data_IF_205907690206
#
_entry.id   IF_205907690206
#
_cell.length_a   1.000
_cell.length_b   1.000
_cell.length_c   1.000
_cell.angle_alpha   90.00
_cell.angle_beta   90.00
_cell.angle_gamma   90.00
#
_symmetry.space_group_name_H-M   'P 1'
#
loop_
_entity.id
_entity.type
_entity.pdbx_description
1 polymer ?
#
# COMPACT_ATOMS: atom_id res chain seq x y z
N UNK A 1 25.33 -9.16 -16.55
CA UNK A 1 25.79 -7.89 -15.68
C UNK A 1 24.88 -7.06 -15.36
N UNK A 2 24.51 -6.71 -14.01
CA UNK A 2 23.21 -5.96 -13.74
C UNK A 2 23.49 -4.49 -13.81
N UNK A 3 22.77 -3.72 -14.89
CA UNK A 3 22.93 -2.30 -14.50
C UNK A 3 22.83 -1.59 -13.51
N UNK A 4 23.24 0.04 -13.06
CA UNK A 4 22.93 0.69 -12.15
C UNK A 4 21.06 1.20 -12.81
N UNK A 5 21.16 1.46 -11.56
CA UNK A 5 19.51 2.30 -11.51
C UNK A 5 19.90 3.62 -11.70
N UNK A 6 20.05 3.86 -13.00
CA UNK A 6 19.90 5.28 -13.30
C UNK A 6 19.47 6.36 -13.81
N UNK A 7 19.36 7.61 -13.92
CA UNK A 7 18.12 8.12 -15.10
C UNK A 7 18.38 7.75 -16.88
N UNK A 8 19.51 7.64 -16.75
CA UNK A 8 19.51 7.11 -18.38
C UNK A 8 19.23 5.78 -18.78
N UNK A 9 18.69 4.46 -17.85
CA UNK A 9 18.14 3.22 -17.52
C UNK A 9 17.00 3.39 -18.37
N UNK A 10 16.88 2.77 -19.56
CA UNK A 10 15.12 2.35 -20.13
C UNK A 10 14.42 1.68 -19.40
N UNK A 11 13.30 2.13 -19.94
CA UNK A 11 12.39 0.97 -19.05
C UNK A 11 12.08 -0.17 -19.11
N UNK A 12 12.83 -0.62 -20.14
CA UNK A 12 12.44 -2.15 -20.59
C UNK A 12 13.90 -2.76 -19.70
N UNK A 13 15.08 -2.25 -19.60
CA UNK A 13 15.69 -2.63 -18.79
C UNK A 13 15.57 -2.57 -17.03
N UNK A 14 14.60 -1.41 -16.64
CA UNK A 14 14.10 -1.55 -15.99
C UNK A 14 13.38 -2.90 -15.57
N UNK A 15 12.65 -3.16 -16.26
CA UNK A 15 11.47 -4.03 -15.53
C UNK A 15 12.10 -5.58 -16.11
N UNK A 16 13.06 -5.16 -16.79
CA UNK A 16 14.54 -6.87 -16.93
C UNK A 16 15.03 -7.13 -15.73
N UNK A 17 14.87 -6.41 -14.99
CA UNK A 17 15.67 -6.73 -13.42
C UNK A 17 15.21 -6.37 -12.40
N UNK A 18 15.24 -7.39 -11.49
CA UNK A 18 14.49 -7.41 -9.95
C UNK A 18 15.56 -6.19 -9.13
N UNK A 19 14.80 -5.20 -8.28
CA UNK A 19 15.48 -4.04 -8.09
C UNK A 19 15.05 -4.42 -6.11
N UNK A 20 16.02 -4.07 -5.17
CA UNK A 20 15.79 -4.20 -3.73
C UNK A 20 15.06 -2.52 -3.52
N UNK A 21 13.97 -2.52 -2.68
CA UNK A 21 12.98 -1.26 -1.85
C UNK A 21 13.80 -0.10 -1.94
N UNK A 22 15.51 -0.50 -1.45
CA UNK A 22 16.42 0.37 -1.03
C UNK A 22 17.30 1.00 -2.54
N UNK A 23 17.40 0.53 -3.17
CA UNK A 23 17.94 1.01 -4.27
C UNK A 23 16.61 1.92 -5.49
N UNK A 24 15.35 1.33 -4.95
CA UNK A 24 14.65 2.42 -5.59
C UNK A 24 14.45 3.48 -4.87
N UNK A 25 14.59 3.24 -3.94
CA UNK A 25 14.28 4.89 -2.82
C UNK A 25 15.65 5.16 -2.84
N UNK A 26 16.85 5.25 -3.15
CA UNK A 26 18.29 6.00 -3.28
C UNK A 26 18.12 6.52 -4.75
N UNK A 27 17.61 6.04 -5.60
CA UNK A 27 17.27 6.38 -6.66
C UNK A 27 16.60 7.74 -6.76
N UNK A 28 15.11 7.47 -6.19
CA UNK A 28 14.11 7.61 -5.65
C UNK A 28 14.55 9.68 -5.52
N UNK A 29 15.97 9.12 -4.05
CA UNK A 29 16.32 10.58 -3.12
C UNK A 29 17.27 11.30 -4.08
N UNK A 30 18.33 10.50 -5.35
CA UNK A 30 19.11 11.16 -5.90
C UNK A 30 18.28 11.97 -7.26
N UNK A 31 16.97 11.90 -7.56
CA UNK A 31 16.61 12.34 -8.73
C UNK A 31 15.39 13.39 -8.38
N UNK A 32 15.10 13.77 -6.76
CA UNK A 32 14.50 14.13 -6.16
C UNK A 32 12.49 13.87 -5.98
N UNK A 33 12.46 12.31 -6.31
CA UNK A 33 11.43 12.02 -6.49
C UNK A 33 11.33 11.35 -5.02
N UNK A 34 9.85 11.48 -4.84
CA UNK A 34 9.11 10.75 -3.59
C UNK A 34 9.57 8.91 -3.33
N UNK A 35 10.50 8.79 -2.16
CA UNK A 35 10.82 7.76 -1.93
C UNK A 35 9.88 7.20 -0.99
N UNK A 36 8.79 7.80 -0.79
CA UNK A 36 7.88 6.94 0.39
C UNK A 36 6.36 6.20 -0.31
N UNK A 37 6.60 4.93 0.66
CA UNK A 37 5.01 3.92 -0.06
C UNK A 37 5.62 2.75 -0.07
N UNK A 38 4.92 1.71 -0.60
CA UNK A 38 5.05 0.54 -1.06
C UNK A 38 6.22 0.07 -2.66
N UNK A 39 6.69 -0.90 -2.35
CA UNK A 39 7.47 -1.02 -3.32
C UNK A 39 7.02 -0.93 -4.89
N UNK A 40 5.95 -1.18 -4.50
CA UNK A 40 5.68 -1.11 -5.99
C UNK A 40 5.10 0.27 -6.31
N UNK A 41 4.71 1.25 -5.69
CA UNK A 41 4.07 2.59 -5.60
C UNK A 41 5.76 3.08 -6.20
N UNK A 42 6.92 3.11 -5.24
CA UNK A 42 8.24 3.64 -5.56
C UNK A 42 8.57 3.42 -7.02
N UNK A 43 8.42 1.98 -7.45
CA UNK A 43 8.76 1.29 -8.60
C UNK A 43 7.95 1.85 -10.02
N UNK A 44 6.49 2.33 -9.71
CA UNK A 44 5.60 2.54 -10.79
C UNK A 44 5.86 4.24 -11.40
N UNK A 45 6.36 4.70 -9.87
CA UNK A 45 7.15 6.25 -9.74
C UNK A 45 8.26 6.47 -11.24
N UNK A 46 9.35 5.54 -10.89
CA UNK A 46 10.51 5.80 -11.06
C UNK A 46 10.04 5.25 -12.73
N UNK A 47 9.29 4.05 -13.33
CA UNK A 47 8.89 3.87 -14.69
C UNK A 47 8.45 5.35 -15.32
N UNK A 48 7.11 5.92 -14.42
CA UNK A 48 7.12 7.33 -15.17
C UNK A 48 8.09 7.87 -15.25
N UNK A 49 9.15 8.59 -14.56
CA UNK A 49 10.04 9.09 -14.74
C UNK A 49 11.14 8.83 -15.66
N UNK A 50 11.60 7.60 -15.79
CA UNK A 50 11.95 7.10 -17.02
C UNK A 50 11.36 6.98 -18.32
N UNK A 51 10.10 7.11 -18.32
CA UNK A 51 9.48 7.68 -19.70
C UNK A 51 9.06 9.06 -20.02
N UNK A 52 8.87 9.74 -19.15
CA UNK A 52 8.46 11.03 -19.27
C UNK A 52 9.49 12.36 -18.71
N UNK A 53 10.33 12.03 -17.94
CA UNK A 53 11.71 12.56 -17.20
C UNK A 53 10.75 13.92 -15.93
N UNK A 54 9.36 13.53 -16.29
CA UNK A 54 8.87 14.75 -14.96
C UNK A 54 9.02 13.92 -13.82
N UNK A 55 9.13 14.64 -13.02
CA UNK A 55 9.42 14.40 -11.44
C UNK A 55 7.92 14.82 -10.91
N UNK A 56 7.10 13.85 -11.05
CA UNK A 56 5.28 13.93 -9.86
C UNK A 56 5.63 14.05 -8.61
N UNK A 57 5.57 15.12 -8.41
CA UNK A 57 5.42 15.17 -6.90
C UNK A 57 4.04 14.09 -6.68
N UNK A 58 4.77 13.63 -5.58
CA UNK A 58 3.18 12.65 -4.98
C UNK A 58 2.32 13.99 -4.85
N UNK A 59 1.25 13.63 -5.66
CA UNK A 59 0.06 14.45 -4.82
C UNK A 59 -0.13 13.85 -3.98
N UNK A 60 -0.24 14.16 -2.43
CA UNK A 60 -0.44 14.07 -1.17
C UNK A 60 -1.89 14.10 -1.57
N UNK A 61 -2.54 12.96 -1.44
CA UNK A 61 -3.88 11.95 -1.21
C UNK A 61 -3.97 12.70 0.15
N UNK A 62 -4.62 14.43 0.01
CA UNK A 62 -5.26 14.71 1.36
C UNK A 62 -6.51 13.75 1.71
N UNK A 63 -5.95 13.01 2.48
CA UNK A 63 -6.45 11.58 3.12
C UNK A 63 -8.00 12.60 3.32
N UNK A 64 -9.33 12.28 2.41
CA UNK A 64 -10.33 12.41 2.14
C UNK A 64 -10.81 11.89 3.94
N UNK A 65 -11.21 13.08 4.19
CA UNK A 65 -11.60 12.98 6.24
C UNK A 65 -12.14 11.42 6.15
N UNK A 66 -10.91 10.74 6.82
CA UNK A 66 -11.44 9.61 6.71
C UNK A 66 -12.64 9.77 7.75
N UNK A 67 -14.13 9.23 7.25
CA UNK A 67 -15.28 9.54 8.13
C UNK A 67 -15.01 8.72 9.45
N UNK A 68 -15.27 9.23 10.75
CA UNK A 68 -14.65 8.23 11.48
C UNK A 68 -16.03 7.61 11.80
N UNK A 69 -15.29 6.05 11.06
CA UNK A 69 -16.36 4.92 11.36
C UNK A 69 -17.00 4.85 12.42
N UNK A 70 -18.25 5.38 13.04
CA UNK A 70 -18.42 5.81 14.47
C UNK A 70 -18.10 4.13 15.00
N UNK A 71 -17.62 4.62 16.31
CA UNK A 71 -17.73 3.13 16.97
C UNK A 71 -18.98 2.56 17.20
N UNK A 72 -19.00 1.32 16.32
CA UNK A 72 -20.29 0.49 16.04
C UNK A 72 -19.64 -0.28 18.00
N UNK A 73 -20.98 -0.11 18.55
CA UNK A 73 -21.68 -1.24 19.63
C UNK A 73 -21.73 -2.40 18.68
N UNK A 74 -20.48 -3.14 18.65
CA UNK A 74 -20.70 -4.19 17.72
C UNK A 74 -21.17 -5.36 18.77
N UNK A 75 -22.58 -5.97 18.17
CA UNK A 75 -23.77 -6.69 18.95
C UNK A 75 -23.73 -8.23 18.00
N UNK A 76 -23.91 -9.35 18.81
CA UNK A 76 -23.45 -10.47 17.90
C UNK A 76 -25.19 -10.13 16.64
N UNK A 77 -25.94 -9.18 17.08
CA UNK A 77 -27.10 -9.07 15.94
C UNK A 77 -26.64 -7.91 14.55
N UNK A 78 -25.50 -7.17 15.05
CA UNK A 78 -24.85 -6.12 13.51
C UNK A 78 -24.69 -6.98 12.68
N UNK A 79 -25.60 -6.38 11.56
CA UNK A 79 -25.61 -7.04 10.35
C UNK A 79 -24.57 -7.04 9.69
N UNK A 80 -23.41 -7.62 8.88
CA UNK A 80 -22.40 -7.15 8.39
C UNK A 80 -22.65 -6.67 6.79
N UNK A 81 -22.63 -5.77 7.08
CA UNK A 81 -22.08 -4.77 5.48
C UNK A 81 -21.29 -5.00 4.76
N UNK A 82 -21.57 -4.61 3.05
CA UNK A 82 -20.49 -4.83 2.12
C UNK A 82 -19.08 -3.72 2.25
N UNK A 83 -19.19 -2.83 2.93
CA UNK A 83 -18.06 -2.40 3.92
C UNK A 83 -17.45 -3.27 4.74
N UNK A 84 -17.78 -4.17 5.15
CA UNK A 84 -16.97 -4.70 6.02
C UNK A 84 -15.86 -5.43 6.23
N UNK A 85 -14.94 -4.48 7.21
CA UNK A 85 -13.30 -4.71 6.93
C UNK A 85 -13.18 -5.53 8.73
N UNK A 86 -12.00 -6.25 8.35
CA UNK A 86 -11.06 -7.11 9.29
C UNK A 86 -10.83 -5.87 10.85
N UNK A 87 -11.17 -4.64 11.12
CA UNK A 87 -10.83 -3.63 11.65
C UNK A 87 -10.31 -3.90 13.17
N UNK A 88 -10.05 -2.79 14.35
CA UNK A 88 -8.95 -3.31 15.03
C UNK A 88 -10.21 -3.49 16.49
N UNK A 89 -11.11 -2.82 15.78
CA UNK A 89 -12.94 -2.78 16.35
C UNK A 89 -13.46 -4.23 16.43
N UNK A 90 -13.84 -5.05 15.27
CA UNK A 90 -14.06 -5.93 15.08
C UNK A 90 -13.23 -7.22 16.08
N UNK A 91 -12.07 -7.26 15.87
CA UNK A 91 -10.96 -7.81 16.81
C UNK A 91 -11.30 -7.64 17.91
N UNK A 92 -11.82 -6.58 18.40
CA UNK A 92 -11.19 -6.09 19.82
C UNK A 92 -12.98 -6.53 20.47
N UNK A 93 -14.14 -6.94 19.94
CA UNK A 93 -14.87 -7.18 20.39
C UNK A 93 -14.82 -9.00 19.76
N UNK A 94 -14.29 -9.68 18.69
CA UNK A 94 -13.94 -10.80 19.14
C UNK A 94 -13.20 -11.64 20.26
N UNK A 95 -12.74 -10.87 20.57
CA UNK A 95 -11.30 -11.11 22.05
C UNK A 95 -12.24 -11.18 22.73
N UNK A 96 -13.59 -10.06 23.19
CA UNK A 96 -14.51 -10.88 24.23
C UNK A 96 -14.86 -12.06 24.70
N UNK A 97 -15.69 -12.30 23.31
CA UNK A 97 -15.89 -13.83 23.06
C UNK A 97 -15.00 -14.80 22.61
N UNK A 98 -13.72 -14.50 22.24
CA UNK A 98 -13.20 -15.92 21.78
C UNK A 98 -11.62 -15.14 21.88
N UNK A 99 -10.99 -15.37 23.93
CA UNK A 99 -9.62 -14.59 23.61
C UNK A 99 -8.46 -15.28 22.89
N UNK A 100 -8.73 -16.17 22.05
CA UNK A 100 -7.28 -16.50 21.16
C UNK A 100 -7.78 -16.08 19.66
N UNK A 101 -8.76 -14.84 19.66
CA UNK A 101 -9.11 -14.64 18.13
C UNK A 101 -8.03 -14.21 17.58
N UNK A 102 -7.89 -14.38 16.19
CA UNK A 102 -7.20 -13.58 15.00
C UNK A 102 -7.53 -13.93 13.77
N UNK A 103 -7.90 -12.42 12.98
CA UNK A 103 -8.52 -12.63 11.42
C UNK A 103 -6.82 -13.71 10.71
N UNK A 104 -7.56 -14.46 9.52
CA UNK A 104 -6.43 -15.32 8.88
C UNK A 104 -6.29 -14.47 7.74
N UNK A 105 -5.64 -14.65 6.77
CA UNK A 105 -5.37 -14.14 5.30
C UNK A 105 -6.75 -14.63 4.82
N UNK A 106 -7.60 -15.89 4.88
CA UNK A 106 -8.56 -16.31 4.35
C UNK A 106 -9.98 -14.96 4.68
N UNK A 107 -9.73 -15.02 6.29
CA UNK A 107 -11.27 -13.83 6.47
C UNK A 107 -10.98 -12.34 6.23
N UNK A 108 -9.77 -11.69 5.30
CA UNK A 108 -9.32 -11.05 4.42
C UNK A 108 -9.81 -10.89 3.21
N UNK A 109 -9.56 -11.83 2.66
CA UNK A 109 -10.08 -12.42 1.33
C UNK A 109 -11.11 -12.35 1.05
N UNK A 110 -11.64 -13.04 1.89
CA UNK A 110 -13.10 -13.11 1.66
C UNK A 110 -14.28 -12.01 1.24
N UNK A 111 -13.40 -10.76 1.49
CA UNK A 111 -14.38 -9.66 1.38
C UNK A 111 -14.44 -8.57 -0.09
N UNK A 112 -13.52 -9.79 -0.70
CA UNK A 112 -12.94 -8.47 -2.12
C UNK A 112 -13.80 -9.58 -3.04
N UNK A 113 -14.64 -10.27 -3.13
CA UNK A 113 -15.33 -10.87 -3.87
C UNK A 113 -17.06 -10.13 -3.80
#
# INVERSE_FOLDING_TARGET
MRPNLTKDLSLVNFQAYYWLKEELQSFCRENGISSSGSKLEISNRIEIFLQTGEISKPIRKTEAVKKKIHQVNLSPDTVISADHRCSQDVRAFFKTVIPKFHFSTYMNEFHNY
#
